data_IF_020575706300
#
_entry.id   IF_020575706300
#
_cell.length_a   1.000
_cell.length_b   1.000
_cell.length_c   1.000
_cell.angle_alpha   90.00
_cell.angle_beta   90.00
_cell.angle_gamma   90.00
#
_symmetry.space_group_name_H-M   'P 1'
#
loop_
_entity.id
_entity.type
_entity.pdbx_description
1 polymer ?
#
# COMPACT_ATOMS: atom_id res chain seq x y z
N UNK A 1 28.05 0.23 -12.92
CA UNK A 1 26.18 0.20 -13.08
C UNK A 1 25.91 0.97 -11.60
N UNK A 2 25.69 2.00 -11.63
CA UNK A 2 25.36 2.04 -10.32
C UNK A 2 23.90 1.42 -10.10
N UNK A 3 23.74 1.60 -8.70
CA UNK A 3 22.58 0.96 -8.06
C UNK A 3 21.12 1.32 -8.24
N UNK A 4 20.55 0.76 -9.75
CA UNK A 4 18.86 0.87 -10.16
C UNK A 4 18.00 0.87 -8.78
N UNK A 5 18.46 1.00 -7.82
CA UNK A 5 17.69 1.17 -6.30
C UNK A 5 17.48 2.48 -5.88
N UNK A 6 18.49 3.17 -6.71
CA UNK A 6 18.65 4.82 -6.41
C UNK A 6 17.60 5.41 -7.39
N UNK A 7 17.06 7.01 -6.36
CA UNK A 7 15.87 7.63 -7.09
C UNK A 7 15.69 8.06 -8.56
N UNK A 8 15.29 7.27 -10.08
CA UNK A 8 16.01 7.52 -11.24
C UNK A 8 14.52 8.32 -11.15
N UNK A 9 13.42 8.17 -10.62
CA UNK A 9 11.87 7.80 -11.14
C UNK A 9 11.30 8.78 -9.65
N UNK A 10 10.22 9.80 -9.47
CA UNK A 10 9.89 10.64 -8.92
C UNK A 10 8.97 9.56 -7.94
N UNK A 11 9.80 9.42 -6.40
CA UNK A 11 9.07 9.19 -5.30
C UNK A 11 7.46 9.20 -5.03
N UNK A 12 7.17 8.55 -4.55
CA UNK A 12 6.08 8.49 -4.17
C UNK A 12 5.62 9.01 -2.56
N UNK A 13 5.44 10.79 -2.83
CA UNK A 13 5.87 11.34 -1.38
C UNK A 13 4.25 11.10 -0.76
N UNK A 14 4.22 10.76 0.29
CA UNK A 14 2.92 10.66 1.25
C UNK A 14 2.91 11.27 2.35
N UNK A 15 2.27 12.22 2.72
CA UNK A 15 2.18 12.96 4.04
C UNK A 15 1.79 12.00 5.31
N UNK A 16 2.52 11.95 5.98
CA UNK A 16 2.38 11.46 7.49
C UNK A 16 0.90 11.69 7.91
N UNK A 17 0.74 13.00 7.98
CA UNK A 17 -0.58 13.15 8.43
C UNK A 17 -1.78 12.85 7.52
N UNK A 18 -1.40 12.70 6.34
CA UNK A 18 -3.16 12.48 5.73
C UNK A 18 -3.02 10.95 6.15
N UNK A 19 -1.87 10.22 5.92
CA UNK A 19 -1.59 8.59 6.09
C UNK A 19 -2.64 8.02 7.58
N UNK A 20 -2.31 9.24 8.65
CA UNK A 20 -2.64 9.02 10.01
C UNK A 20 -4.24 9.45 10.11
N UNK A 21 -4.77 10.07 9.11
CA UNK A 21 -6.53 10.21 8.59
C UNK A 21 -7.32 9.32 8.34
N UNK A 22 -6.79 8.87 7.03
CA UNK A 22 -7.29 8.12 6.07
C UNK A 22 -6.97 6.84 5.95
N UNK A 23 -5.56 6.21 6.53
CA UNK A 23 -5.09 5.01 6.16
C UNK A 23 -4.33 5.20 5.36
N UNK A 24 -2.84 4.81 5.12
CA UNK A 24 -1.58 4.49 4.71
C UNK A 24 -2.09 4.37 2.83
N UNK A 25 -2.87 3.43 2.77
CA UNK A 25 -3.08 2.76 1.49
C UNK A 25 -3.85 3.90 0.82
N UNK A 26 -4.62 4.51 1.05
CA UNK A 26 -6.11 5.34 1.04
C UNK A 26 -4.63 7.01 0.42
N UNK A 27 -4.19 7.33 1.37
CA UNK A 27 -3.25 8.51 1.26
C UNK A 27 -2.51 8.28 0.25
N UNK A 28 -1.76 6.94 -0.43
CA UNK A 28 -0.96 7.10 -1.56
C UNK A 28 -1.95 7.11 -2.43
N UNK A 29 -3.25 6.70 -2.92
CA UNK A 29 -3.84 6.40 -4.05
C UNK A 29 -4.12 8.09 -4.23
N UNK A 30 -4.39 8.40 -3.24
CA UNK A 30 -5.25 9.60 -3.36
C UNK A 30 -4.23 10.74 -3.75
N UNK A 31 -2.69 10.49 -3.29
CA UNK A 31 -1.60 11.14 -3.54
C UNK A 31 -1.50 10.95 -5.10
N UNK A 32 -1.66 9.94 -5.56
CA UNK A 32 -1.23 9.70 -7.11
C UNK A 32 -2.42 9.99 -8.27
N UNK A 33 -3.89 10.41 -7.43
CA UNK A 33 -4.59 10.82 -8.53
C UNK A 33 -4.26 12.42 -8.36
N UNK A 34 -4.06 13.24 -6.97
CA UNK A 34 -3.66 14.43 -7.14
C UNK A 34 -2.64 14.87 -8.35
N UNK A 35 -1.50 14.02 -8.00
CA UNK A 35 -0.48 14.27 -9.23
C UNK A 35 -0.93 14.17 -10.91
N UNK A 36 -2.02 13.40 -11.24
CA UNK A 36 -2.88 13.17 -12.49
C UNK A 36 -3.79 14.26 -12.61
N UNK A 37 -4.43 14.30 -11.43
CA UNK A 37 -5.24 16.32 -11.89
C UNK A 37 -4.42 17.14 -12.37
N UNK A 38 -3.64 17.08 -11.68
CA UNK A 38 -2.34 18.30 -11.59
C UNK A 38 -1.76 18.17 -13.23
N UNK A 39 -1.28 17.27 -13.63
CA UNK A 39 -0.88 17.28 -14.26
C UNK A 39 -1.45 17.02 -15.81
N UNK A 40 -3.22 16.74 -15.77
CA UNK A 40 -3.87 17.00 -17.13
C UNK A 40 -4.13 18.12 -17.12
N UNK A 41 -4.42 18.91 -16.07
CA UNK A 41 -4.51 20.12 -15.96
C UNK A 41 -3.80 21.13 -16.58
N UNK A 42 -2.22 21.00 -16.36
CA UNK A 42 -1.20 21.42 -16.75
C UNK A 42 -0.79 21.51 -18.10
N UNK A 43 -1.15 20.51 -18.96
CA UNK A 43 -1.24 20.00 -20.04
C UNK A 43 -2.03 20.07 -21.07
N UNK A 44 -3.70 20.53 -20.50
CA UNK A 44 -4.60 20.93 -21.02
C UNK A 44 -5.44 21.98 -20.96
N UNK A 45 -4.91 22.82 -19.74
CA UNK A 45 -5.20 24.04 -18.96
C UNK A 45 -4.99 25.11 -20.37
N UNK A 46 -3.98 24.98 -21.28
CA UNK A 46 -3.96 25.91 -22.66
C UNK A 46 -4.44 25.57 -23.87
N UNK A 47 -4.88 24.49 -24.10
CA UNK A 47 -6.12 23.98 -25.10
C UNK A 47 -7.48 24.58 -25.27
N UNK A 48 -7.90 24.82 -26.37
CA UNK A 48 -9.50 24.99 -26.44
C UNK A 48 -9.90 24.14 -25.43
N UNK A 49 -11.21 24.67 -25.33
CA UNK A 49 -12.60 23.30 -23.82
C UNK A 49 -12.80 22.53 -24.42
N UNK A 50 -13.26 22.47 -25.90
CA UNK A 50 -13.56 21.18 -26.89
C UNK A 50 -12.31 19.91 -26.77
N UNK A 51 -11.23 20.68 -26.99
CA UNK A 51 -10.01 19.61 -26.79
C UNK A 51 -9.23 19.09 -25.57
N UNK A 52 -10.05 20.02 -24.58
CA UNK A 52 -9.53 19.70 -22.91
C UNK A 52 -9.98 18.02 -22.01
N UNK A 53 -9.86 16.95 -22.65
CA UNK A 53 -10.33 15.80 -22.55
C UNK A 53 -10.84 15.30 -20.98
N UNK A 54 -9.88 16.00 -20.40
CA UNK A 54 -10.06 15.72 -18.91
C UNK A 54 -10.73 16.91 -18.21
N UNK A 55 -11.44 17.88 -18.31
CA UNK A 55 -12.33 18.68 -18.17
C UNK A 55 -13.58 18.80 -18.79
N UNK A 56 -14.45 17.48 -17.21
CA UNK A 56 -15.77 17.63 -17.41
C UNK A 56 -16.71 18.27 -16.06
N UNK A 57 -17.50 19.13 -16.26
CA UNK A 57 -18.52 19.82 -15.32
C UNK A 57 -17.59 20.88 -14.66
N UNK A 58 -16.53 21.24 -15.30
CA UNK A 58 -15.79 22.65 -14.36
C UNK A 58 -14.35 22.13 -13.52
N UNK A 59 -14.58 20.44 -13.75
CA UNK A 59 -13.67 19.89 -12.91
C UNK A 59 -12.53 19.18 -13.60
N UNK A 60 -11.34 18.92 -12.96
CA UNK A 60 -10.82 18.16 -13.67
C UNK A 60 -10.52 16.56 -13.49
N UNK A 61 -10.17 15.90 -14.18
CA UNK A 61 -10.66 14.10 -13.46
C UNK A 61 -9.32 13.54 -14.09
N UNK A 62 -9.15 12.26 -13.57
CA UNK A 62 -7.91 11.57 -14.40
C UNK A 62 -8.91 9.94 -14.41
N UNK A 63 -8.68 9.39 -15.51
CA UNK A 63 -8.98 7.82 -15.95
C UNK A 63 -8.01 7.19 -16.04
N UNK A 64 -8.34 5.51 -15.17
CA UNK A 64 -7.61 4.56 -15.55
C UNK A 64 -8.38 3.09 -15.13
N UNK A 65 -8.04 2.08 -15.42
CA UNK A 65 -8.47 0.99 -15.19
C UNK A 65 -7.85 0.57 -14.15
N UNK A 66 -8.25 -0.56 -13.18
CA UNK A 66 -7.40 -1.56 -12.03
C UNK A 66 -6.18 -1.62 -12.36
N UNK A 67 -5.92 -2.52 -13.59
CA UNK A 67 -4.70 -3.20 -14.06
C UNK A 67 -3.55 -1.82 -14.53
N UNK A 68 -3.64 -0.90 -15.24
CA UNK A 68 -3.46 0.46 -15.86
C UNK A 68 -2.91 0.96 -14.18
N UNK A 69 -3.32 1.14 -13.29
CA UNK A 69 -3.23 1.85 -11.96
C UNK A 69 -2.00 0.82 -11.26
N UNK A 70 -2.02 -0.64 -11.55
CA UNK A 70 -1.11 -1.38 -10.88
C UNK A 70 0.40 -1.52 -12.05
N UNK A 71 0.26 -1.25 -12.77
CA UNK A 71 1.59 -1.52 -13.74
C UNK A 71 1.89 -0.49 -13.82
N UNK A 72 0.87 0.95 -13.92
CA UNK A 72 1.85 2.49 -14.24
C UNK A 72 2.02 3.36 -12.50
N UNK A 73 1.71 2.90 -11.62
CA UNK A 73 1.49 3.45 -10.09
C UNK A 73 2.24 2.28 -9.31
N UNK A 74 1.18 1.35 -8.82
CA UNK A 74 1.41 0.63 -8.05
C UNK A 74 1.45 -0.92 -8.26
N UNK A 75 3.29 -1.33 -8.73
CA UNK A 75 3.29 -2.42 -8.80
C UNK A 75 3.67 -3.53 -8.05
N UNK A 76 3.64 -2.91 -6.87
CA UNK A 76 3.53 -3.79 -5.59
C UNK A 76 2.25 -3.89 -4.74
N UNK A 77 1.00 -3.55 -5.70
CA UNK A 77 -0.14 -4.22 -4.83
C UNK A 77 -0.67 -4.79 -5.74
N UNK A 78 -1.57 -5.93 -5.41
CA UNK A 78 -2.74 -6.70 -6.24
C UNK A 78 -3.59 -5.52 -6.80
N UNK A 79 -4.83 -5.63 -8.03
CA UNK A 79 -6.08 -5.42 -8.59
C UNK A 79 -6.48 -5.02 -7.34
N UNK A 80 -6.77 -6.37 -6.85
CA UNK A 80 -7.99 -6.31 -5.53
C UNK A 80 -7.49 -5.61 -4.91
N UNK A 81 -6.61 -5.27 -4.18
CA UNK A 81 -5.98 -4.46 -3.39
C UNK A 81 -6.42 -2.86 -3.45
N UNK A 82 -5.99 -2.57 -4.91
CA UNK A 82 -6.25 -1.53 -5.67
C UNK A 82 -8.06 -1.14 -5.38
N UNK A 83 -8.79 -2.02 -6.18
CA UNK A 83 -10.24 -1.77 -5.81
C UNK A 83 -10.60 -1.94 -4.59
N UNK A 84 -10.31 -1.83 -3.49
CA UNK A 84 -10.20 -2.03 -2.26
C UNK A 84 -10.34 -0.95 -1.76
N UNK A 85 -9.10 0.05 -1.96
CA UNK A 85 -8.35 1.09 -1.49
C UNK A 85 -9.33 2.18 -2.27
N UNK A 86 -9.59 2.32 -3.47
CA UNK A 86 -10.72 2.91 -4.01
C UNK A 86 -12.19 2.97 -3.61
N UNK A 87 -12.64 1.77 -3.10
CA UNK A 87 -13.72 1.92 -2.84
C UNK A 87 -13.60 1.93 -1.45
N UNK A 88 -13.03 2.01 -0.57
CA UNK A 88 -12.60 2.60 0.43
C UNK A 88 -12.71 4.31 0.44
N UNK A 89 -11.81 4.88 -0.08
CA UNK A 89 -11.91 5.89 -0.39
C UNK A 89 -13.30 7.04 -1.28
N UNK A 90 -14.46 6.01 -1.84
CA UNK A 90 -15.61 6.76 -2.22
C UNK A 90 -16.19 6.51 -0.91
N UNK A 91 -15.91 5.18 0.29
CA UNK A 91 -17.06 5.56 1.05
C UNK A 91 -16.07 5.80 2.50
N UNK A 92 -14.86 6.59 2.38
CA UNK A 92 -14.23 6.84 3.33
C UNK A 92 -15.02 7.71 4.02
N UNK A 93 -15.42 7.42 4.78
CA UNK A 93 -15.96 8.63 5.75
C UNK A 93 -15.17 9.26 6.73
N UNK A 94 -16.02 10.82 6.31
CA UNK A 94 -14.91 11.70 7.84
C UNK A 94 -15.89 11.40 8.93
N UNK A 95 -15.08 10.64 9.79
CA UNK A 95 -16.01 10.77 11.25
C UNK A 95 -16.28 12.41 11.52
N UNK A 96 -17.40 12.51 11.51
CA UNK A 96 -17.73 13.84 11.90
C UNK A 96 -17.61 14.12 13.38
N UNK A 97 -16.99 15.06 13.87
CA UNK A 97 -16.44 14.76 15.60
C UNK A 97 -18.14 14.59 16.21
N UNK A 98 -18.37 14.20 17.38
CA UNK A 98 -19.75 14.00 18.26
C UNK A 98 -19.88 15.29 18.33
N UNK A 99 -21.23 15.80 18.39
CA UNK A 99 -21.69 16.81 18.50
C UNK A 99 -21.43 17.24 20.31
N UNK A 100 -21.79 18.44 20.54
CA UNK A 100 -21.13 18.68 22.18
C UNK A 100 -21.46 18.06 23.27
N UNK A 101 -22.73 17.27 22.89
CA UNK A 101 -23.43 16.03 24.08
C UNK A 101 -23.04 15.04 23.76
N UNK A 102 -21.66 15.13 23.20
CA UNK A 102 -20.86 14.11 23.22
C UNK A 102 -21.56 12.80 22.33
N UNK A 103 -22.51 13.19 21.66
CA UNK A 103 -23.55 11.71 21.20
C UNK A 103 -22.87 11.91 19.58
N UNK A 104 -22.96 10.86 18.63
CA UNK A 104 -22.69 11.07 16.92
C UNK A 104 -24.24 11.72 16.86
N UNK A 105 -23.79 12.90 15.70
CA UNK A 105 -24.67 13.50 15.13
C UNK A 105 -26.32 12.36 14.94
N UNK A 106 -27.32 12.67 14.89
CA UNK A 106 -28.76 12.14 15.24
C UNK A 106 -28.78 11.37 13.08
N UNK A 107 -28.15 12.20 12.58
CA UNK A 107 -28.09 12.04 11.18
C UNK A 107 -26.72 11.39 10.78
N UNK A 108 -26.58 10.22 11.29
CA UNK A 108 -25.38 9.28 11.10
C UNK A 108 -25.31 8.31 9.58
N UNK A 109 -26.60 8.75 8.67
CA UNK A 109 -27.48 8.12 7.81
C UNK A 109 -27.30 9.08 6.47
N UNK A 110 -27.02 10.91 6.69
CA UNK A 110 -26.77 11.87 5.92
C UNK A 110 -25.73 11.99 5.51
N UNK A 111 -25.78 11.92 3.74
CA UNK A 111 -24.94 12.17 2.94
C UNK A 111 -23.89 12.92 3.11
N UNK A 112 -22.42 11.79 3.24
CA UNK A 112 -21.31 12.00 3.81
C UNK A 112 -20.46 12.48 2.68
N UNK A 113 -19.56 13.41 2.67
CA UNK A 113 -19.11 13.71 1.58
C UNK A 113 -17.46 12.69 1.59
N UNK A 114 -17.97 11.84 0.04
CA UNK A 114 -16.67 10.83 0.10
C UNK A 114 -15.19 12.08 -0.21
N UNK A 115 -14.60 11.32 -0.14
CA UNK A 115 -13.05 11.92 -0.33
C UNK A 115 -12.55 12.17 -1.87
N UNK A 116 -13.47 10.85 -2.66
CA UNK A 116 -12.85 10.83 -3.53
C UNK A 116 -14.36 10.58 -4.51
N UNK A 117 -14.46 11.37 -5.23
CA UNK A 117 -15.72 11.33 -6.83
C UNK A 117 -15.14 10.08 -7.45
N UNK A 118 -16.12 9.86 -8.24
CA UNK A 118 -16.15 8.99 -8.67
C UNK A 118 -17.20 9.43 -10.38
N UNK A 119 -16.47 9.29 -11.75
CA UNK A 119 -17.68 9.58 -12.62
C UNK A 119 -17.55 8.05 -13.54
N UNK A 120 -18.27 8.53 -14.76
CA UNK A 120 -18.72 7.69 -15.90
C UNK A 120 -19.05 8.17 -17.12
N UNK A 121 -17.32 9.08 -17.82
CA UNK A 121 -17.39 9.75 -18.84
C UNK A 121 -16.64 9.35 -20.30
N UNK A 122 -17.01 7.75 -20.31
CA UNK A 122 -16.50 6.41 -21.20
C UNK A 122 -17.95 6.47 -22.53
N UNK A 123 -17.29 6.99 -23.41
CA UNK A 123 -17.94 6.31 -24.65
C UNK A 123 -18.50 4.87 -25.04
N UNK A 124 -17.86 4.48 -24.40
CA UNK A 124 -18.56 2.66 -24.83
C UNK A 124 -19.29 2.13 -23.87
N UNK A 125 -20.00 1.54 -23.64
CA UNK A 125 -20.67 0.97 -22.28
C UNK A 125 -19.89 0.04 -21.97
N UNK A 126 -19.13 -0.91 -22.44
CA UNK A 126 -18.16 -2.31 -22.12
C UNK A 126 -17.40 -1.74 -21.39
N UNK A 127 -16.94 -0.58 -21.41
CA UNK A 127 -15.38 0.14 -20.94
C UNK A 127 -16.08 0.03 -19.48
N UNK A 128 -15.03 -0.39 -18.59
CA UNK A 128 -15.09 -0.33 -16.81
C UNK A 128 -13.88 0.70 -16.70
N UNK A 129 -13.47 1.61 -17.21
CA UNK A 129 -12.71 2.44 -16.75
C UNK A 129 -13.49 3.71 -15.84
N UNK A 130 -12.50 4.10 -14.69
CA UNK A 130 -13.87 5.22 -13.98
C UNK A 130 -12.68 6.40 -14.09
N UNK A 131 -13.48 7.22 -13.63
CA UNK A 131 -13.21 8.26 -13.57
C UNK A 131 -13.01 8.75 -11.84
N UNK A 132 -11.86 9.66 -11.82
CA UNK A 132 -11.81 9.83 -10.49
C UNK A 132 -11.55 11.58 -10.41
N UNK A 133 -12.07 12.11 -9.48
CA UNK A 133 -11.60 13.46 -8.80
C UNK A 133 -11.23 13.50 -7.68
N UNK A 134 -10.72 14.66 -6.77
CA UNK A 134 -10.99 14.48 -5.67
C UNK A 134 -11.24 15.71 -5.11
N UNK A 135 -12.87 15.07 -3.69
CA UNK A 135 -13.46 16.16 -2.74
C UNK A 135 -12.19 17.03 -2.29
N UNK A 136 -12.06 18.11 -2.92
CA UNK A 136 -11.42 19.03 -1.64
C UNK A 136 -11.70 19.96 -1.05
N UNK A 137 -13.27 19.94 -1.13
CA UNK A 137 -13.83 20.81 0.31
C UNK A 137 -14.47 19.40 1.23
N UNK A 138 -13.86 18.17 1.18
CA UNK A 138 -14.37 17.23 1.82
C UNK A 138 -12.81 17.04 2.69
N UNK A 139 -11.62 17.29 1.76
CA UNK A 139 -10.56 16.70 2.38
C UNK A 139 -10.07 18.31 3.18
N UNK A 140 -10.96 19.51 3.08
CA UNK A 140 -10.53 20.62 3.93
C UNK A 140 -11.09 20.48 5.23
N UNK A 141 -12.56 20.18 5.58
CA UNK A 141 -13.46 19.54 6.28
C UNK A 141 -12.37 18.36 7.30
N UNK A 142 -12.00 17.54 6.67
CA UNK A 142 -11.03 16.23 7.29
C UNK A 142 -9.75 16.72 8.10
N UNK A 143 -8.90 18.27 7.50
CA UNK A 143 -8.44 18.49 8.28
C UNK A 143 -8.34 19.81 9.01
N UNK A 144 -9.62 20.23 8.78
CA UNK A 144 -10.35 21.39 10.30
C UNK A 144 -10.46 20.45 11.15
N UNK A 145 -11.32 19.82 10.91
CA UNK A 145 -12.25 18.99 12.57
C UNK A 145 -10.61 18.13 13.03
N UNK A 146 -9.83 17.96 12.71
CA UNK A 146 -8.47 17.17 13.02
C UNK A 146 -7.13 18.15 13.19
N UNK A 147 -7.20 19.11 13.52
CA UNK A 147 -6.23 20.12 13.39
C UNK A 147 -4.51 19.47 14.43
N UNK A 148 -3.83 20.10 14.31
CA UNK A 148 -2.61 19.48 14.84
C UNK A 148 -2.73 19.04 16.15
N UNK A 149 -2.98 17.77 16.24
CA UNK A 149 -2.63 16.94 17.65
C UNK A 149 -1.07 16.86 17.54
N UNK A 150 -0.35 17.95 17.34
CA UNK A 150 1.15 18.32 17.44
C UNK A 150 1.01 18.32 19.64
N UNK A 151 1.94 17.53 19.77
CA UNK A 151 1.87 17.28 21.48
C UNK A 151 1.17 16.39 22.07
N UNK A 152 0.92 15.14 21.61
CA UNK A 152 0.47 14.12 22.87
C UNK A 152 1.75 13.09 23.40
N UNK A 153 2.74 13.42 22.29
CA UNK A 153 4.04 12.51 22.65
C UNK A 153 4.84 13.34 22.14
N UNK A 154 5.22 14.36 22.79
CA UNK A 154 7.03 14.83 22.52
C UNK A 154 7.16 14.80 24.67
N UNK A 155 7.66 13.26 24.48
CA UNK A 155 8.10 12.72 25.91
C UNK A 155 9.91 13.68 25.96
N UNK A 156 9.90 15.37 26.33
CA UNK A 156 11.09 15.36 26.59
C UNK A 156 12.18 14.44 27.11
N UNK A 157 13.15 13.90 25.65
CA UNK A 157 14.02 12.88 26.42
C UNK A 157 15.13 13.43 27.13
N UNK A 158 14.83 13.53 28.28
CA UNK A 158 16.76 13.90 29.42
C UNK A 158 17.63 12.98 28.72
N UNK A 159 18.52 13.69 28.29
CA UNK A 159 19.40 13.12 27.92
C UNK A 159 20.46 12.37 28.02
N UNK A 160 20.28 11.91 29.46
CA UNK A 160 21.59 11.04 30.26
C UNK A 160 21.11 9.36 30.33
N UNK A 161 20.40 8.65 29.72
CA UNK A 161 20.59 7.22 29.51
C UNK A 161 20.02 6.60 27.93
N UNK A 162 21.56 7.09 27.48
CA UNK A 162 21.73 6.18 26.48
C UNK A 162 22.37 4.81 26.95
N UNK A 163 21.09 3.30 26.45
CA UNK A 163 21.59 2.38 27.17
C UNK A 163 22.42 1.88 26.48
N UNK A 164 23.33 0.65 27.12
CA UNK A 164 24.24 0.06 26.43
C UNK A 164 24.40 -0.56 25.46
N UNK A 165 25.19 -0.52 24.64
CA UNK A 165 25.06 -2.15 23.48
C UNK A 165 24.45 -3.09 23.97
N UNK A 166 23.83 -3.90 23.04
CA UNK A 166 23.74 -5.23 23.17
C UNK A 166 24.82 -5.95 23.49
N UNK A 167 24.64 -7.22 24.52
CA UNK A 167 26.55 -7.92 24.41
C UNK A 167 26.39 -8.79 23.58
N UNK A 168 27.34 -9.06 22.79
CA UNK A 168 27.52 -10.50 22.03
C UNK A 168 27.71 -11.48 23.20
N UNK A 169 26.76 -12.58 22.95
CA UNK A 169 27.13 -13.64 23.92
C UNK A 169 25.80 -14.74 23.56
N UNK A 170 25.89 -15.37 22.51
CA UNK A 170 25.47 -16.57 21.96
C UNK A 170 26.38 -17.64 22.80
N UNK A 171 25.27 -18.34 24.30
CA UNK A 171 25.98 -19.38 24.36
C UNK A 171 26.42 -20.58 24.02
N UNK A 172 27.56 -21.07 23.24
CA UNK A 172 27.64 -21.94 23.11
C UNK A 172 27.57 -23.19 24.49
N UNK A 173 26.89 -24.11 23.65
CA UNK A 173 25.80 -25.17 24.51
C UNK A 173 26.88 -26.46 24.68
N UNK A 174 28.27 -26.46 25.29
CA UNK A 174 28.93 -27.81 25.85
C UNK A 174 28.76 -28.04 27.31
N UNK A 175 27.77 -29.03 27.10
CA UNK A 175 27.67 -29.12 28.72
C UNK A 175 28.56 -30.70 28.89
N UNK A 176 29.72 -30.83 29.56
CA UNK A 176 30.51 -31.48 30.28
C UNK A 176 30.67 -31.17 31.94
N UNK A 177 30.31 -32.11 32.93
CA UNK A 177 30.61 -34.14 33.05
C UNK A 177 29.90 -34.48 33.80
N UNK A 178 29.52 -35.56 34.10
CA UNK A 178 29.66 -36.62 35.34
C UNK A 178 29.80 -38.18 35.06
N UNK A 179 30.63 -38.98 35.76
CA UNK A 179 30.86 -40.39 35.35
C UNK A 179 29.84 -40.80 36.38
N UNK A 180 29.39 -41.95 35.65
CA UNK A 180 29.91 -42.97 36.96
C UNK A 180 29.07 -44.07 35.87
N UNK A 181 29.21 -45.53 35.90
CA UNK A 181 29.54 -47.23 35.23
C UNK A 181 28.33 -47.71 34.85
N UNK A 182 28.21 -48.48 33.87
CA UNK A 182 27.82 -49.70 34.34
C UNK A 182 28.12 -50.06 32.73
N UNK A 183 27.85 -51.50 32.62
CA UNK A 183 28.63 -52.36 31.42
C UNK A 183 27.36 -53.05 30.91
N UNK A 184 27.18 -53.27 29.25
CA UNK A 184 26.89 -54.59 28.68
C UNK A 184 26.91 -54.51 26.81
N UNK A 185 27.29 -55.61 26.66
CA UNK A 185 27.25 -56.26 25.09
C UNK A 185 26.58 -55.54 23.90
N UNK A 186 28.00 -55.95 22.98
CA UNK A 186 27.35 -56.24 21.56
C UNK A 186 26.15 -55.60 20.60
N UNK A 187 26.28 -55.26 19.46
CA UNK A 187 26.29 -55.84 18.26
C UNK A 187 26.88 -54.93 16.78
N UNK A 188 27.50 -55.66 15.84
CA UNK A 188 27.76 -55.13 14.79
C UNK A 188 26.46 -55.27 14.03
N UNK A 189 26.75 -54.01 12.93
CA UNK A 189 26.25 -54.29 11.84
C UNK A 189 26.01 -53.14 10.30
N UNK A 190 26.49 -52.65 9.45
CA UNK A 190 25.73 -52.55 8.54
C UNK A 190 25.43 -51.06 7.54
N UNK A 191 26.41 -50.67 7.02
CA UNK A 191 26.26 -49.49 6.52
C UNK A 191 25.77 -50.38 4.98
N UNK A 192 25.15 -49.72 3.69
CA UNK A 192 25.22 -48.44 3.38
C UNK A 192 23.79 -48.01 2.62
N UNK A 193 24.24 -46.71 2.14
CA UNK A 193 23.30 -46.04 0.89
C UNK A 193 23.74 -46.62 -0.58
N UNK A 194 22.19 -46.36 -1.43
CA UNK A 194 22.67 -46.48 -2.71
C UNK A 194 22.47 -45.38 -3.77
N UNK A 195 23.49 -45.75 -4.79
CA UNK A 195 24.06 -44.72 -5.68
C UNK A 195 23.29 -44.92 -6.98
N UNK A 196 23.08 -43.76 -7.56
CA UNK A 196 22.39 -43.53 -8.77
C UNK A 196 22.60 -44.46 -9.92
N UNK A 197 21.25 -44.58 -10.93
CA UNK A 197 22.03 -44.74 -12.28
C UNK A 197 21.08 -43.89 -13.25
N UNK A 198 21.42 -44.10 -14.37
CA UNK A 198 20.93 -43.17 -15.75
C UNK A 198 20.48 -44.25 -17.02
N UNK A 199 20.30 -43.79 -18.43
CA UNK A 199 20.07 -44.02 -19.74
C UNK A 199 18.67 -45.05 -19.36
N UNK A 200 18.42 -44.88 -20.48
CA UNK A 200 18.09 -43.48 -21.72
C UNK A 200 17.26 -44.10 -23.20
N UNK A 201 16.39 -43.05 -24.17
CA UNK A 201 16.18 -42.77 -25.34
C UNK A 201 15.30 -44.06 -25.33
N UNK A 202 13.85 -43.51 -26.41
CA UNK A 202 13.98 -43.54 -27.48
C UNK A 202 12.39 -44.10 -28.20
N UNK A 203 12.02 -42.32 -28.86
CA UNK A 203 11.42 -42.31 -30.08
C UNK A 203 10.07 -43.18 -30.72
N UNK A 204 9.08 -42.85 -30.81
CA UNK A 204 9.04 -42.32 -32.15
C UNK A 204 7.19 -41.39 -32.79
N UNK A 205 7.17 -40.58 -32.88
CA UNK A 205 6.19 -40.09 -33.83
C UNK A 205 6.20 -40.88 -35.45
N UNK A 206 5.13 -40.94 -36.36
CA UNK A 206 4.17 -39.54 -36.83
C UNK A 206 2.86 -40.24 -37.64
N UNK A 207 2.46 -38.90 -37.93
CA UNK A 207 1.14 -38.33 -39.51
C UNK A 207 -0.32 -38.59 -38.42
N UNK A 208 -1.25 -37.67 -39.23
CA UNK A 208 -1.22 -37.28 -40.77
C UNK A 208 -2.06 -35.25 -40.23
#
# INVERSE_FOLDING_TARGET
MPAELLLDKYPVLVSPRLATLIGLNEAIVLQQIQYWLVFNEENESLLPKEEQKHLRAGRWWTFNSAPNWRDKNFPFWSERTIQRTFTALRKAFVPKPPNEDGKPPEDSRVARDALLITGNFNRMKYDRTLWYTINYEALAKLDSENPKRASRQVVMMDNDKLSSPIPDTIPDRRVSHSQKNDSCANAQEGLPLPVKEKKESSSKEPRT
#
